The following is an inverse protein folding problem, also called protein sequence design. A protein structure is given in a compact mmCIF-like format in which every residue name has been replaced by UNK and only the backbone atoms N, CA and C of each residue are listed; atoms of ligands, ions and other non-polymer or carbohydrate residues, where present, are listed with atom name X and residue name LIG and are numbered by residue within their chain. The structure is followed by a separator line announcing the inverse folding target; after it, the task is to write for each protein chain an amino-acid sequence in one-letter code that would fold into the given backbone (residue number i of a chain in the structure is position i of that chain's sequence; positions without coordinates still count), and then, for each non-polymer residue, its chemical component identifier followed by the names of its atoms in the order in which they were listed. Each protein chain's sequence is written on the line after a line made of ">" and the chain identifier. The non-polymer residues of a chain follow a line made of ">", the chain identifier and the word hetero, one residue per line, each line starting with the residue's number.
data_IF_041596950828
#
_entry.id   IF_041596950828
#
_cell.length_a   1.000
_cell.length_b   1.000
_cell.length_c   1.000
_cell.angle_alpha   90.00
_cell.angle_beta   90.00
_cell.angle_gamma   90.00
#
_symmetry.space_group_name_H-M   'P 1'
#
loop_
_entity.id
_entity.type
_entity.pdbx_description
1 polymer ?
#
# COMPACT_ATOMS: atom_id res chain seq x y z
N UNK A 1 22.73 -11.20 20.02
CA UNK A 1 22.56 -9.95 19.14
C UNK A 1 20.96 -10.81 18.01
N UNK A 2 19.81 -9.73 17.61
CA UNK A 2 19.00 -10.08 17.52
C UNK A 2 19.21 -10.17 16.17
N UNK A 3 18.68 -10.99 15.03
CA UNK A 3 19.39 -10.92 13.64
C UNK A 3 18.49 -9.97 12.73
N UNK A 4 18.43 -9.31 11.67
CA UNK A 4 17.86 -8.81 11.14
C UNK A 4 16.17 -9.46 10.36
N UNK A 5 16.49 -10.26 10.50
CA UNK A 5 15.29 -11.42 9.96
C UNK A 5 14.38 -11.08 11.11
N UNK A 6 14.66 -11.29 12.25
CA UNK A 6 13.84 -11.17 13.48
C UNK A 6 13.41 -10.02 13.82
N UNK A 7 14.19 -8.75 13.72
CA UNK A 7 13.86 -7.84 13.55
C UNK A 7 12.13 -7.32 12.73
N UNK A 8 12.76 -7.91 11.30
CA UNK A 8 12.04 -7.50 10.58
C UNK A 8 10.65 -8.29 11.12
N UNK A 9 10.38 -9.84 11.54
CA UNK A 9 9.65 -10.84 11.58
C UNK A 9 8.39 -9.91 12.93
N UNK A 10 9.31 -9.13 13.72
CA UNK A 10 8.20 -8.83 15.19
C UNK A 10 8.34 -7.58 14.66
N UNK A 11 8.35 -6.26 13.71
CA UNK A 11 8.14 -5.71 13.05
C UNK A 11 7.06 -6.17 12.22
N UNK A 12 6.89 -6.81 11.92
CA UNK A 12 5.72 -7.29 10.78
C UNK A 12 4.32 -7.72 11.48
N UNK A 13 4.78 -8.14 13.55
CA UNK A 13 3.41 -8.60 13.77
C UNK A 13 3.24 -7.32 14.39
N UNK A 14 3.99 -6.55 15.15
CA UNK A 14 3.90 -4.85 15.47
C UNK A 14 2.94 -4.11 14.70
N UNK A 15 3.07 -4.10 13.33
CA UNK A 15 2.31 -3.63 12.51
C UNK A 15 1.09 -4.07 12.22
N UNK A 16 0.72 -5.36 12.18
CA UNK A 16 -0.47 -6.28 12.16
C UNK A 16 -1.13 -6.00 13.09
N UNK A 17 -0.62 -5.93 14.61
CA UNK A 17 -1.48 -5.31 15.91
C UNK A 17 -2.10 -4.16 15.74
N UNK A 18 -1.06 -3.74 15.34
CA UNK A 18 -1.36 -1.67 15.61
C UNK A 18 -2.17 -1.09 14.59
N UNK A 19 -1.90 -2.05 13.17
CA UNK A 19 -2.50 -1.55 11.68
C UNK A 19 -4.09 -1.76 12.43
N UNK A 20 -4.01 -3.42 12.79
CA UNK A 20 -5.52 -3.66 12.68
C UNK A 20 -6.15 -3.08 13.80
N UNK A 21 -5.38 -3.05 14.81
CA UNK A 21 -6.48 -2.10 16.23
C UNK A 21 -6.94 -0.60 15.96
N UNK A 22 -5.38 0.04 15.00
CA UNK A 22 -5.56 1.46 14.77
C UNK A 22 -7.10 1.55 13.52
N UNK A 23 -7.06 0.76 12.63
CA UNK A 23 -8.21 0.50 11.79
C UNK A 23 -9.50 0.37 12.12
N UNK A 24 -9.25 -0.71 13.33
CA UNK A 24 -10.70 -1.06 13.69
C UNK A 24 -11.23 0.24 14.65
N UNK A 25 -10.80 0.63 15.36
CA UNK A 25 -10.68 2.27 15.87
C UNK A 25 -11.58 3.01 15.02
N UNK A 26 -10.56 3.40 14.52
CA UNK A 26 -10.66 4.60 12.81
C UNK A 26 -12.04 4.17 12.37
N UNK A 27 -12.77 3.22 11.95
CA UNK A 27 -14.00 2.04 12.01
C UNK A 27 -14.79 3.07 12.85
N UNK A 28 -14.51 2.69 14.16
CA UNK A 28 -16.02 3.05 15.07
C UNK A 28 -16.11 4.71 14.89
N UNK A 29 -14.92 5.26 15.02
CA UNK A 29 -14.83 6.57 14.93
C UNK A 29 -15.65 7.58 14.21
N UNK A 30 -15.65 6.73 12.55
CA UNK A 30 -15.93 7.43 11.69
C UNK A 30 -17.28 6.84 11.97
N UNK A 31 -17.47 5.40 12.24
CA UNK A 31 -19.41 5.40 12.08
C UNK A 31 -20.28 6.10 13.42
N UNK A 32 -19.77 6.00 14.39
CA UNK A 32 -20.67 6.48 15.28
C UNK A 32 -20.09 7.99 15.91
N UNK A 33 -19.01 8.61 15.33
CA UNK A 33 -18.28 9.54 16.18
C UNK A 33 -18.40 11.20 15.24
N UNK A 34 -18.70 10.60 14.24
CA UNK A 34 -18.83 12.47 13.33
C UNK A 34 -20.62 12.47 12.95
N UNK A 35 -20.20 14.17 12.61
CA UNK A 35 -21.50 14.52 12.97
C UNK A 35 -22.22 14.32 11.90
N UNK A 36 -23.60 14.26 12.06
CA UNK A 36 -24.62 13.89 10.59
C UNK A 36 -24.44 14.58 9.04
N UNK A 37 -23.41 15.47 9.54
CA UNK A 37 -23.28 16.60 8.12
C UNK A 37 -22.20 16.18 7.62
N UNK A 38 -21.49 14.63 7.81
CA UNK A 38 -20.43 14.07 6.66
C UNK A 38 -21.47 13.19 6.47
N UNK A 39 -21.17 13.22 4.88
CA UNK A 39 -21.83 12.27 4.06
C UNK A 39 -21.50 10.87 4.09
N UNK A 40 -22.96 10.18 3.96
CA UNK A 40 -23.15 8.75 4.29
C UNK A 40 -21.78 8.17 3.26
N UNK A 41 -22.13 8.33 2.35
CA UNK A 41 -20.63 7.78 1.13
C UNK A 41 -19.54 8.47 1.42
N UNK A 42 -19.13 9.12 1.98
CA UNK A 42 -17.56 9.27 2.36
C UNK A 42 -17.31 8.38 3.41
N UNK A 43 -18.40 8.74 4.62
CA UNK A 43 -18.04 7.64 5.93
C UNK A 43 -17.93 5.98 4.74
N UNK A 44 -18.76 5.61 3.90
CA UNK A 44 -18.26 4.16 3.49
C UNK A 44 -16.91 4.14 2.59
N UNK A 45 -16.36 4.96 1.93
CA UNK A 45 -15.50 4.84 1.77
C UNK A 45 -14.28 4.92 2.36
N UNK A 46 -14.07 5.63 3.66
CA UNK A 46 -13.05 5.44 4.86
C UNK A 46 -12.96 4.32 5.45
N UNK A 47 -14.34 3.43 5.70
CA UNK A 47 -14.77 2.34 5.98
C UNK A 47 -13.71 1.08 5.19
N UNK A 48 -14.13 1.33 3.85
CA UNK A 48 -13.65 -0.06 2.88
C UNK A 48 -12.10 0.60 2.84
N UNK A 49 -11.87 1.62 3.07
CA UNK A 49 -10.17 1.80 3.01
C UNK A 49 -9.91 0.86 4.29
N UNK A 50 -10.46 1.33 5.28
CA UNK A 50 -9.89 0.72 6.36
C UNK A 50 -10.08 -0.81 6.79
N UNK A 51 -10.87 -1.42 6.20
CA UNK A 51 -11.13 -2.75 6.16
C UNK A 51 -10.26 -3.57 5.15
N UNK A 52 -9.65 -2.85 3.84
CA UNK A 52 -8.57 -3.18 3.21
C UNK A 52 -7.44 -3.15 3.53
N UNK A 53 -6.66 -1.48 4.38
CA UNK A 53 -5.66 -1.76 5.29
C UNK A 53 -5.57 -3.01 6.21
N UNK A 54 -6.33 -3.21 6.80
CA UNK A 54 -6.81 -4.74 8.10
C UNK A 54 -6.35 -6.26 6.70
N UNK A 55 -7.50 -6.38 5.83
CA UNK A 55 -6.53 -6.92 5.37
C UNK A 55 -5.74 -7.20 4.40
N UNK A 56 -4.43 -6.27 4.11
CA UNK A 56 -3.25 -6.15 3.92
C UNK A 56 -2.31 -6.29 4.88
N UNK A 57 -2.30 -5.56 6.19
CA UNK A 57 -1.93 -5.99 7.41
C UNK A 57 -2.07 -7.84 7.75
N UNK A 58 -3.46 -7.96 7.51
CA UNK A 58 -3.27 -9.78 8.16
C UNK A 58 -2.35 -10.90 6.87
N UNK A 59 -2.62 -9.99 5.08
CA UNK A 59 -2.21 -11.24 4.15
C UNK A 59 -0.64 -10.41 4.60
N UNK A 60 0.49 -9.38 5.12
CA UNK A 60 1.25 -9.86 5.41
C UNK A 60 1.68 -10.23 6.06
N UNK A 61 0.76 -10.37 7.73
CA UNK A 61 1.37 -11.34 8.77
C UNK A 61 1.42 -13.06 8.56
N UNK A 62 0.85 -12.97 7.47
CA UNK A 62 0.26 -14.73 7.14
C UNK A 62 1.49 -14.98 5.90
N UNK A 63 1.66 -13.97 5.61
CA UNK A 63 3.27 -14.26 4.31
C UNK A 63 4.74 -14.07 4.88
N UNK A 64 4.29 -13.11 6.02
CA UNK A 64 5.76 -12.88 6.67
C UNK A 64 6.96 -12.41 5.32
N UNK A 65 6.32 -11.54 4.60
CA UNK A 65 7.03 -11.52 3.04
C UNK A 65 8.83 -11.13 3.45
N UNK A 66 9.70 -11.81 3.44
CA UNK A 66 11.38 -11.69 3.49
C UNK A 66 11.64 -11.58 1.77
N UNK A 67 12.63 -10.31 1.78
CA UNK A 67 12.67 -9.93 0.34
C UNK A 67 14.79 -10.20 0.61
N UNK A 68 15.14 -10.60 -0.70
CA UNK A 68 16.67 -10.57 -0.79
C UNK A 68 17.02 -10.64 -2.38
N UNK A 69 17.61 -9.53 -2.33
CA UNK A 69 18.14 -9.04 -3.66
C UNK A 69 19.33 -9.00 -3.75
N UNK A 70 19.91 -10.00 -4.99
CA UNK A 70 20.54 -10.09 -5.42
C UNK A 70 20.78 -9.69 -6.99
N UNK A 71 22.24 -9.03 -7.43
CA UNK A 71 22.36 -8.34 -8.95
C UNK A 71 20.80 -8.11 -9.39
N UNK A 72 20.47 -8.80 -10.62
CA UNK A 72 19.79 -8.00 -11.17
C UNK A 72 18.36 -8.58 -10.80
N UNK A 73 18.11 -9.27 -10.07
CA UNK A 73 16.94 -10.04 -9.14
C UNK A 73 16.77 -9.47 -7.65
N UNK A 74 15.40 -9.75 -7.85
CA UNK A 74 14.94 -10.05 -6.17
C UNK A 74 13.64 -10.60 -6.28
N UNK A 75 13.83 -11.54 -5.15
CA UNK A 75 12.90 -12.44 -4.33
C UNK A 75 12.73 -12.16 -3.12
N UNK A 76 10.79 -12.04 -3.14
CA UNK A 76 10.54 -12.15 -2.01
C UNK A 76 9.22 -13.42 -1.79
N UNK A 77 10.42 -13.86 -0.57
CA UNK A 77 10.03 -15.53 0.28
C UNK A 77 8.87 -15.22 1.02
N UNK A 78 8.18 -16.55 0.96
CA UNK A 78 6.84 -16.45 2.35
C UNK A 78 8.20 -16.87 3.58
N UNK A 79 7.99 -16.27 4.57
CA UNK A 79 8.18 -16.70 5.96
C UNK A 79 6.97 -17.34 7.19
N UNK A 80 6.37 -17.27 7.02
CA UNK A 80 5.12 -17.00 7.58
C UNK A 80 4.34 -18.81 7.38
N UNK A 81 3.02 -18.49 7.99
CA UNK A 81 2.05 -20.04 7.90
C UNK A 81 2.35 -20.73 6.96
N UNK A 82 2.47 -20.57 5.66
CA UNK A 82 2.96 -21.25 4.49
C UNK A 82 3.89 -21.27 3.94
N UNK A 83 4.99 -20.93 4.80
CA UNK A 83 6.20 -20.84 4.12
C UNK A 83 7.08 -21.97 3.00
N UNK A 84 6.24 -23.70 3.90
CA UNK A 84 7.23 -24.53 2.70
C UNK A 84 6.12 -24.99 2.45
N UNK A 85 4.71 -24.91 1.88
CA UNK A 85 3.67 -25.50 1.40
C UNK A 85 3.62 -24.55 0.24
N UNK A 86 4.10 -25.12 -0.82
CA UNK A 86 3.80 -25.38 -2.64
C UNK A 86 2.43 -25.67 -2.70
N UNK A 87 1.86 -24.99 -3.92
CA UNK A 87 1.75 -23.35 -4.07
C UNK A 87 0.82 -22.57 -3.12
N UNK A 88 0.45 -23.09 -1.99
CA UNK A 88 -0.19 -21.75 -0.75
C UNK A 88 1.13 -20.84 -0.64
N UNK A 89 1.83 -20.79 -0.10
CA UNK A 89 2.69 -19.79 0.10
C UNK A 89 2.61 -18.97 -0.82
N UNK A 90 2.59 -19.26 -2.52
CA UNK A 90 3.16 -17.98 -3.35
C UNK A 90 1.77 -17.72 -3.65
N UNK A 91 0.53 -18.44 -3.81
CA UNK A 91 -0.49 -18.00 -4.24
C UNK A 91 -1.00 -16.82 -2.95
N UNK A 92 -0.48 -16.85 -1.78
CA UNK A 92 -0.57 -15.83 -0.34
C UNK A 92 0.03 -14.78 -0.90
N UNK A 93 1.33 -14.87 -1.21
CA UNK A 93 2.18 -13.70 -1.96
C UNK A 93 1.44 -13.31 -2.65
N UNK A 94 0.65 -13.87 -4.07
CA UNK A 94 0.01 -13.13 -4.77
C UNK A 94 -0.93 -12.40 -4.61
N UNK A 95 -1.47 -12.76 -3.36
CA UNK A 95 -2.57 -12.28 -2.80
C UNK A 95 -2.58 -11.37 -2.12
N UNK A 96 -1.38 -10.95 -1.07
CA UNK A 96 -0.35 -10.31 -0.36
C UNK A 96 -0.27 -8.76 -1.42
N UNK A 97 0.43 -8.73 -2.67
CA UNK A 97 0.78 -8.00 -3.86
C UNK A 97 -0.69 -7.67 -5.09
N UNK A 98 -1.86 -8.78 -4.77
CA UNK A 98 -3.58 -8.19 -5.12
C UNK A 98 -3.93 -7.19 -4.18
N UNK A 99 -3.41 -7.68 -2.66
CA UNK A 99 -4.13 -6.30 -2.03
C UNK A 99 -3.18 -4.87 -1.45
N UNK A 100 -2.02 -4.92 -2.41
CA UNK A 100 -1.02 -4.09 -1.99
C UNK A 100 -1.84 -3.21 -3.31
N UNK A 101 -2.31 -3.54 -4.66
CA UNK A 101 -3.06 -2.85 -5.71
C UNK A 101 -4.42 -2.56 -4.90
N UNK A 102 -4.76 -3.14 -4.49
CA UNK A 102 -6.31 -2.59 -4.02
C UNK A 102 -6.17 -1.41 -3.20
N UNK A 103 -5.34 -1.59 -2.41
CA UNK A 103 -5.21 -0.11 -1.37
C UNK A 103 -4.44 0.89 -2.21
N UNK A 104 -3.54 0.67 -3.25
CA UNK A 104 -2.99 2.21 -4.28
C UNK A 104 -4.45 2.58 -5.04
N UNK A 105 -5.49 1.69 -5.09
CA UNK A 105 -6.41 2.43 -6.23
C UNK A 105 -7.24 2.93 -5.13
N UNK A 106 -7.57 2.23 -4.03
CA UNK A 106 -8.59 2.96 -2.72
C UNK A 106 -8.12 4.33 -3.01
N UNK A 107 -6.56 4.48 -2.80
CA UNK A 107 -5.93 5.79 -2.13
C UNK A 107 -6.28 6.53 -3.21
N UNK A 108 -6.00 6.30 -4.41
CA UNK A 108 -6.47 7.50 -5.71
C UNK A 108 -7.67 7.71 -5.85
N UNK A 109 -8.69 6.47 -5.29
CA UNK A 109 -10.28 7.07 -5.65
C UNK A 109 -10.16 7.77 -4.24
N UNK A 110 -9.73 8.00 -3.21
CA UNK A 110 -10.07 9.46 -2.52
C UNK A 110 -9.46 10.59 -2.77
N UNK A 111 -9.03 10.34 -3.51
CA UNK A 111 -8.20 11.61 -4.15
C UNK A 111 -9.34 12.40 -5.20
N UNK A 112 -9.76 11.36 -5.97
CA UNK A 112 -10.48 11.39 -7.30
C UNK A 112 -12.16 11.93 -6.70
N UNK A 113 -12.70 11.29 -5.10
CA UNK A 113 -13.71 11.22 -4.64
C UNK A 113 -13.60 12.98 -4.20
N UNK A 114 -12.71 13.50 -3.17
CA UNK A 114 -12.49 14.81 -2.74
C UNK A 114 -12.16 15.53 -4.09
N UNK A 115 -11.45 15.60 -5.20
CA UNK A 115 -11.87 16.03 -5.91
C UNK A 115 -13.12 16.21 -6.87
N UNK A 116 -14.06 15.48 -6.97
CA UNK A 116 -15.21 15.59 -7.41
C UNK A 116 -16.02 16.44 -6.77
N UNK A 117 -16.02 16.08 -5.51
CA UNK A 117 -16.91 16.98 -4.21
C UNK A 117 -16.13 18.64 -4.67
N UNK A 118 -15.27 18.90 -4.49
CA UNK A 118 -14.64 20.07 -4.51
C UNK A 118 -14.68 20.69 -5.31
N UNK A 119 -14.21 20.32 -6.37
CA UNK A 119 -14.42 20.77 -8.44
C UNK A 119 -14.87 20.18 -9.22
N UNK A 120 -15.89 19.40 -8.54
CA UNK A 120 -16.70 18.58 -9.84
C UNK A 120 -18.13 18.31 -9.26
N UNK A 121 -19.00 18.91 -8.61
CA UNK A 121 -20.19 18.78 -7.94
C UNK A 121 -21.14 17.88 -8.20
N UNK A 122 -20.96 18.15 -9.64
CA UNK A 122 -22.36 17.59 -10.86
C UNK A 122 -22.07 16.46 -11.01
N UNK A 123 -20.85 15.27 -10.77
CA UNK A 123 -20.08 14.38 -11.06
C UNK A 123 -20.20 13.46 -9.75
N UNK A 124 -21.04 13.84 -8.66
CA UNK A 124 -21.32 13.23 -7.60
C UNK A 124 -22.29 12.44 -7.10
N UNK A 125 -22.96 12.29 -8.65
CA UNK A 125 -24.00 10.76 -8.74
C UNK A 125 -22.92 9.62 -8.56
N UNK A 126 -21.78 9.69 -9.09
CA UNK A 126 -20.71 8.45 -9.62
C UNK A 126 -20.70 7.46 -8.07
N UNK A 127 -20.93 8.25 -6.84
CA UNK A 127 -20.90 7.71 -5.92
C UNK A 127 -22.09 8.09 -4.54
N UNK A 128 -23.29 7.80 -5.37
CA UNK A 128 -24.51 8.22 -4.73
C UNK A 128 -25.13 7.21 -5.96
N UNK A 129 -25.37 6.71 -7.22
CA UNK A 129 -26.32 5.80 -7.94
C UNK A 129 -25.58 4.58 -7.31
N UNK A 130 -26.19 3.68 -6.70
CA UNK A 130 -25.85 2.20 -6.84
C UNK A 130 -25.64 1.29 -7.72
N UNK A 131 -25.50 1.87 -9.10
CA UNK A 131 -24.92 1.03 -10.71
C UNK A 131 -24.01 1.69 -10.89
N UNK A 132 -23.43 2.74 -10.16
CA UNK A 132 -22.08 3.46 -10.53
C UNK A 132 -21.13 2.77 -9.30
N UNK A 133 -21.68 3.54 -8.40
CA UNK A 133 -20.95 2.56 -6.95
C UNK A 133 -20.58 1.09 -7.10
N UNK A 134 -21.06 0.52 -8.29
CA UNK A 134 -20.93 -1.43 -8.33
C UNK A 134 -19.45 -0.95 -9.44
N UNK A 135 -20.41 0.15 -9.97
CA UNK A 135 -18.89 -0.10 -10.95
C UNK A 135 -17.19 0.54 -10.78
N UNK A 136 -17.25 1.33 -9.38
CA UNK A 136 -16.23 2.02 -9.12
C UNK A 136 -15.55 0.59 -8.09
N UNK A 137 -16.42 -0.19 -7.39
CA UNK A 137 -15.83 -1.01 -6.27
C UNK A 137 -15.41 -2.04 -7.24
N UNK A 138 -16.12 -2.89 -8.60
CA UNK A 138 -15.63 -3.57 -9.27
C UNK A 138 -14.35 -3.28 -10.02
N UNK A 139 -14.05 -2.45 -9.96
CA UNK A 139 -12.75 -0.97 -10.76
C UNK A 139 -11.80 -1.06 -10.00
N UNK A 140 -11.88 -1.00 -9.14
CA UNK A 140 -11.02 -0.77 -7.66
C UNK A 140 -10.38 -2.31 -7.43
N UNK A 141 -11.45 -3.65 -7.23
CA UNK A 141 -10.80 -5.04 -7.22
C UNK A 141 -10.54 -5.59 -8.44
N UNK A 142 -10.82 -5.61 -9.86
CA UNK A 142 -10.17 -5.41 -10.97
C UNK A 142 -8.41 -4.82 -10.92
N UNK A 143 -8.49 -3.96 -9.99
CA UNK A 143 -7.07 -2.96 -10.38
C UNK A 143 -6.12 -4.10 -9.66
N UNK A 144 -7.10 -4.65 -8.39
CA UNK A 144 -6.00 -5.60 -7.25
C UNK A 144 -5.66 -6.92 -7.90
N UNK A 145 -6.79 -7.31 -8.70
CA UNK A 145 -6.58 -8.73 -9.46
C UNK A 145 -5.74 -8.54 -10.40
N UNK A 146 -5.51 -7.49 -11.10
CA UNK A 146 -4.28 -7.42 -12.36
C UNK A 146 -2.79 -7.34 -11.45
N UNK A 147 -2.96 -6.45 -10.51
CA UNK A 147 -1.80 -7.21 -9.88
C UNK A 147 -1.26 -8.30 -9.25
N UNK A 148 -2.42 -8.67 -8.57
CA UNK A 148 -2.19 -10.30 -8.25
C UNK A 148 -1.89 -10.84 -9.63
N UNK A 149 -2.65 -10.81 -10.84
CA UNK A 149 -2.89 -11.96 -11.75
C UNK A 149 -1.26 -11.40 -12.56
N UNK A 150 -0.63 -10.31 -12.41
CA UNK A 150 0.44 -10.10 -13.34
C UNK A 150 1.84 -10.56 -11.89
N UNK A 151 1.38 -10.74 -10.83
CA UNK A 151 2.58 -11.75 -9.67
C UNK A 151 2.94 -13.22 -10.04
N UNK A 152 1.44 -13.70 -10.35
CA UNK A 152 1.00 -14.94 -10.70
C UNK A 152 1.74 -15.66 -11.82
N UNK A 153 1.56 -14.51 -12.86
CA UNK A 153 1.90 -15.06 -14.17
C UNK A 153 3.55 -14.46 -14.68
N UNK A 154 3.72 -13.42 -13.77
CA UNK A 154 4.86 -12.75 -14.67
C UNK A 154 6.56 -13.04 -13.83
N UNK A 155 6.12 -13.46 -12.32
CA UNK A 155 6.95 -13.77 -11.30
C UNK A 155 6.81 -14.81 -10.59
N UNK A 156 6.37 -15.72 -11.39
CA UNK A 156 6.47 -17.48 -10.78
C UNK A 156 7.93 -17.70 -11.24
N UNK A 157 8.49 -18.42 -9.81
CA UNK A 157 9.85 -18.55 -10.25
C UNK A 157 10.15 -19.90 -11.35
N UNK A 158 11.35 -19.60 -12.21
CA UNK A 158 11.72 -20.53 -13.13
C UNK A 158 13.21 -21.03 -13.26
N UNK A 159 13.64 -22.06 -13.25
CA UNK A 159 14.54 -22.89 -13.09
C UNK A 159 15.89 -22.02 -13.04
N UNK A 160 16.43 -20.77 -14.27
CA UNK A 160 17.18 -19.92 -14.11
C UNK A 160 17.35 -18.71 -12.52
N UNK A 161 16.03 -18.64 -12.57
CA UNK A 161 15.90 -18.07 -11.04
C UNK A 161 16.64 -18.99 -9.93
N UNK A 162 16.02 -19.87 -10.10
CA UNK A 162 16.89 -20.44 -8.89
C UNK A 162 18.36 -21.01 -9.16
N UNK A 163 18.71 -21.23 -10.00
CA UNK A 163 20.00 -21.11 -10.22
C UNK A 163 20.91 -19.98 -10.19
N UNK A 164 20.30 -18.92 -10.75
CA UNK A 164 20.97 -17.62 -10.38
C UNK A 164 20.68 -16.96 -8.61
N UNK A 165 19.67 -17.13 -8.32
CA UNK A 165 19.89 -16.59 -6.85
C UNK A 165 19.70 -17.86 -5.75
N UNK A 166 19.68 -18.25 -5.89
CA UNK A 166 19.49 -19.99 -4.70
C UNK A 166 21.55 -20.06 -3.83
N UNK A 167 22.18 -20.08 -4.84
CA UNK A 167 23.71 -20.02 -3.99
C UNK A 167 23.97 -18.20 -3.00
N UNK A 168 23.54 -17.46 -3.66
CA UNK A 168 23.71 -16.06 -2.71
C UNK A 168 22.54 -16.54 -1.57
N UNK A 169 21.14 -16.90 -1.61
CA UNK A 169 20.13 -16.95 -0.67
C UNK A 169 20.66 -18.25 0.56
N UNK A 170 21.45 -19.20 0.05
CA UNK A 170 21.85 -20.18 0.96
C UNK A 170 22.88 -19.64 1.52
N UNK A 171 24.33 -19.06 1.34
CA UNK A 171 25.24 -18.00 1.44
C UNK A 171 24.68 -16.91 3.16
N UNK A 172 23.50 -16.30 2.69
CA UNK A 172 22.65 -15.43 3.61
C UNK A 172 21.97 -16.24 4.49
N UNK A 173 21.10 -17.30 4.48
CA UNK A 173 20.43 -17.63 4.86
C UNK A 173 20.12 -19.21 5.67
N UNK A 174 21.33 -19.76 4.97
CA UNK A 174 21.40 -21.14 5.34
C UNK A 174 20.47 -22.39 4.80
N UNK A 175 19.55 -21.67 3.92
CA UNK A 175 18.65 -22.98 3.54
C UNK A 175 18.11 -22.66 1.94
N UNK A 176 17.95 -23.63 1.18
CA UNK A 176 17.69 -23.84 -0.07
C UNK A 176 16.40 -23.36 -0.46
N UNK A 177 16.41 -22.48 -1.21
CA UNK A 177 15.11 -21.60 -1.80
C UNK A 177 14.29 -22.75 -2.44
N UNK A 178 15.06 -23.37 -2.92
CA UNK A 178 13.89 -24.99 -3.53
C UNK A 178 12.86 -25.19 -2.92
N UNK A 179 13.13 -25.50 -1.17
CA UNK A 179 12.30 -25.75 -0.19
C UNK A 179 11.33 -24.57 0.18
N UNK A 180 11.20 -23.35 -0.11
CA UNK A 180 10.59 -22.31 0.02
C UNK A 180 9.33 -21.60 -1.00
N UNK A 181 7.98 -21.01 -0.47
CA UNK A 181 7.77 -20.59 -1.85
C UNK A 181 8.13 -19.12 -1.98
N UNK A 182 8.43 -18.51 -3.24
CA UNK A 182 8.81 -17.31 -3.20
C UNK A 182 8.16 -16.55 -4.60
N UNK A 183 7.94 -15.20 -5.00
CA UNK A 183 8.26 -14.63 -5.95
C UNK A 183 9.07 -13.94 -6.27
N UNK A 184 9.78 -14.31 -7.91
CA UNK A 184 11.12 -13.58 -8.36
C UNK A 184 10.93 -12.44 -9.29
N UNK A 185 11.18 -11.33 -9.18
CA UNK A 185 11.26 -10.21 -10.18
C UNK A 185 12.91 -10.57 -10.73
N UNK A 186 12.98 -10.72 -11.88
CA UNK A 186 14.20 -11.25 -12.18
C UNK A 186 14.53 -11.02 -13.72
N UNK A 187 15.25 -9.84 -14.17
CA UNK A 187 14.63 -9.12 -15.25
C UNK A 187 15.62 -9.89 -16.72
N UNK A 188 16.86 -9.78 -16.09
CA UNK A 188 17.75 -9.94 -17.30
C UNK A 188 19.91 -10.71 -17.07
N UNK A 189 19.97 -10.97 -17.12
CA UNK A 189 21.41 -11.70 -16.78
C UNK A 189 22.38 -11.19 -17.82
N UNK A 190 23.45 -10.66 -17.02
CA UNK A 190 24.73 -10.09 -17.79
C UNK A 190 25.87 -11.05 -17.33
N UNK A 191 26.22 -11.59 -18.68
CA UNK A 191 27.36 -12.42 -18.56
C UNK A 191 28.13 -11.47 -19.39
N UNK A 192 29.47 -12.18 -19.43
CA UNK A 192 31.03 -11.44 -19.85
C UNK A 192 30.44 -10.89 -21.54
N UNK A 193 29.88 -12.10 -22.25
CA UNK A 193 29.62 -11.55 -23.69
C UNK A 193 28.20 -11.55 -24.03
N UNK A 194 27.17 -11.66 -23.36
CA UNK A 194 25.90 -11.49 -23.94
C UNK A 194 24.96 -11.11 -22.68
N UNK A 195 24.15 -10.21 -22.82
CA UNK A 195 22.48 -9.76 -21.79
C UNK A 195 21.90 -11.18 -22.08
N UNK A 196 21.26 -11.66 -21.20
CA UNK A 196 19.74 -12.37 -22.07
C UNK A 196 18.76 -11.65 -21.35
N UNK A 197 17.77 -11.00 -21.53
CA UNK A 197 16.87 -10.22 -21.24
C UNK A 197 15.51 -11.27 -20.95
N UNK A 198 15.05 -11.77 -19.82
CA UNK A 198 13.82 -12.31 -19.04
C UNK A 198 13.02 -11.57 -19.26
N UNK A 199 12.08 -11.80 -20.54
CA UNK A 199 10.93 -10.79 -20.92
C UNK A 199 10.20 -10.98 -20.23
N UNK A 200 9.44 -12.23 -19.63
CA UNK A 200 7.94 -12.39 -19.22
C UNK A 200 7.79 -11.25 -17.76
N UNK A 201 9.08 -11.89 -16.99
CA UNK A 201 9.47 -10.88 -15.09
C UNK A 201 9.39 -9.32 -15.75
N UNK A 202 10.27 -9.15 -16.70
CA UNK A 202 10.61 -7.35 -17.28
C UNK A 202 9.16 -6.46 -17.69
N UNK A 203 8.54 -7.67 -18.25
CA UNK A 203 7.24 -7.23 -18.66
C UNK A 203 6.35 -6.90 -17.26
N UNK A 204 6.14 -8.14 -17.04
CA UNK A 204 5.14 -7.46 -15.47
C UNK A 204 5.77 -6.56 -14.61
N UNK A 205 6.98 -6.61 -13.98
CA UNK A 205 7.87 -5.28 -13.98
C UNK A 205 7.33 -3.89 -14.60
N UNK A 206 7.37 -3.75 -15.76
CA UNK A 206 6.80 -3.07 -16.47
C UNK A 206 5.31 -2.82 -16.49
N UNK A 207 4.69 -3.60 -16.17
CA UNK A 207 3.04 -3.20 -15.85
C UNK A 207 2.61 -3.13 -14.56
N UNK A 208 3.65 -3.02 -13.73
CA UNK A 208 3.10 -2.80 -12.42
C UNK A 208 3.57 -1.28 -12.15
N UNK A 209 4.68 -0.97 -12.55
CA UNK A 209 5.46 0.26 -12.53
C UNK A 209 4.83 1.51 -13.32
N UNK A 210 3.41 0.75 -14.55
CA UNK A 210 2.82 1.58 -15.38
C UNK A 210 1.68 2.03 -14.11
N UNK A 211 0.86 1.11 -13.77
CA UNK A 211 0.20 0.67 -13.04
C UNK A 211 0.48 2.06 -11.83
N UNK A 212 1.29 2.02 -11.24
CA UNK A 212 2.17 2.95 -10.14
C UNK A 212 1.95 4.36 -10.78
N UNK A 213 2.31 4.75 -11.63
CA UNK A 213 2.82 6.07 -12.41
C UNK A 213 1.22 6.54 -12.66
N UNK A 214 0.14 5.56 -13.37
CA UNK A 214 -0.81 5.63 -13.40
C UNK A 214 -1.83 6.23 -12.20
N UNK A 215 -1.29 5.70 -10.95
CA UNK A 215 -2.89 6.17 -9.17
C UNK A 215 -1.55 7.49 -9.44
N UNK A 216 -0.57 7.47 -9.37
CA UNK A 216 -0.21 8.60 -8.68
C UNK A 216 0.26 9.61 -9.56
N UNK A 217 -0.20 9.84 -10.68
CA UNK A 217 -0.58 10.80 -11.69
C UNK A 217 -2.08 11.22 -11.77
N UNK A 218 -2.89 10.04 -11.69
CA UNK A 218 -3.92 10.57 -11.25
C UNK A 218 -4.34 11.27 -9.55
N UNK A 219 -3.61 10.96 -8.85
CA UNK A 219 -3.60 11.46 -7.34
C UNK A 219 -3.02 13.00 -7.12
N UNK A 220 -1.93 13.07 -8.07
CA UNK A 220 -1.36 14.78 -8.73
C UNK A 220 -2.15 15.53 -9.15
N UNK A 221 -2.94 15.05 -10.05
CA UNK A 221 -4.00 15.94 -11.06
C UNK A 221 -4.79 16.36 -9.94
N UNK A 222 -6.15 15.09 -9.42
CA UNK A 222 -6.67 15.47 -8.32
C UNK A 222 -6.27 16.41 -7.55
N UNK A 223 -4.99 16.39 -6.90
CA UNK A 223 -4.61 17.08 -5.65
C UNK A 223 -4.15 18.51 -5.68
N UNK A 224 -3.71 18.61 -7.28
CA UNK A 224 -3.44 20.08 -7.66
C UNK A 224 -4.97 21.09 -8.40
N UNK A 225 -5.87 20.15 -8.53
CA UNK A 225 -7.24 21.14 -9.15
C UNK A 225 -7.71 21.70 -8.17
N UNK A 226 -7.71 20.56 -6.94
CA UNK A 226 -8.07 20.97 -5.72
C UNK A 226 -7.45 21.96 -5.15
N UNK A 227 -6.50 22.06 -5.44
CA UNK A 227 -5.47 22.96 -5.11
C UNK A 227 -5.37 24.56 -5.88
N UNK A 228 -5.69 24.42 -6.87
CA UNK A 228 -6.37 25.66 -8.17
C UNK A 228 -7.83 26.16 -7.38
N UNK A 229 -8.22 25.20 -7.51
CA UNK A 229 -10.31 25.63 -7.11
C UNK A 229 -10.43 26.54 -5.41
N UNK A 230 -8.86 26.19 -4.71
CA UNK A 230 -9.13 26.90 -3.46
C UNK A 230 -8.67 28.08 -3.55
N UNK A 231 -7.91 28.42 -4.48
CA UNK A 231 -7.06 29.72 -5.01
C UNK A 231 -7.84 30.70 -5.65
N UNK A 232 -9.09 30.46 -6.05
CA UNK A 232 -9.98 31.01 -6.51
C UNK A 232 -10.42 32.12 -6.00
N UNK A 233 -10.01 33.87 -6.44
CA UNK A 233 -10.72 34.97 -5.52
C UNK A 233 -12.16 34.92 -5.41
N UNK A 234 -12.86 34.42 -6.13
CA UNK A 234 -14.34 34.60 -5.86
C UNK A 234 -14.94 33.64 -4.64
N UNK A 235 -14.25 32.66 -4.26
CA UNK A 235 -13.82 32.19 -2.89
C UNK A 235 -14.49 33.45 -1.52
N UNK A 236 -15.67 33.28 -0.59
CA UNK A 236 -15.81 33.75 0.79
C UNK A 236 -14.39 33.56 1.37
N UNK A 237 -13.92 34.57 2.33
CA UNK A 237 -12.78 34.20 3.18
C UNK A 237 -12.74 33.07 4.47
N UNK A 238 -14.20 33.04 4.87
CA UNK A 238 -15.02 31.44 5.50
C UNK A 238 -14.09 30.27 5.27
N UNK A 239 -14.85 30.34 3.75
CA UNK A 239 -14.45 28.91 2.74
C UNK A 239 -13.62 29.12 2.21
N UNK A 240 -12.73 30.09 1.89
CA UNK A 240 -11.18 30.05 1.51
C UNK A 240 -10.19 30.01 2.91
N UNK A 241 -10.48 29.84 4.00
CA UNK A 241 -10.16 29.03 5.12
C UNK A 241 -9.77 27.49 5.15
N UNK A 242 -11.62 27.46 5.57
CA UNK A 242 -11.62 25.91 5.79
C UNK A 242 -11.26 24.96 4.73
N UNK A 243 -11.10 25.51 3.18
CA UNK A 243 -10.40 24.88 2.75
C UNK A 243 -9.24 24.76 2.13
N UNK A 244 -8.86 25.77 2.83
CA UNK A 244 -6.85 25.86 3.07
C UNK A 244 -6.46 24.45 3.91
N UNK A 245 -7.68 24.78 4.99
CA UNK A 245 -6.89 23.38 5.88
C UNK A 245 -7.54 22.37 5.60
N UNK A 246 -8.22 21.74 4.74
CA UNK A 246 -8.74 20.63 3.76
C UNK A 246 -7.47 20.05 2.89
N UNK A 247 -6.73 21.76 2.23
CA UNK A 247 -5.55 21.16 1.36
C UNK A 247 -4.46 20.99 2.15
N UNK A 248 -4.15 21.34 3.41
CA UNK A 248 -3.19 20.86 4.13
C UNK A 248 -3.37 19.46 4.59
N UNK A 249 -4.11 19.34 4.99
CA UNK A 249 -4.60 17.83 5.30
C UNK A 249 -4.15 16.94 4.10
N UNK A 250 -4.68 17.25 3.08
CA UNK A 250 -4.63 16.45 1.63
C UNK A 250 -2.98 16.32 1.12
N UNK A 251 -2.34 17.22 1.22
CA UNK A 251 -1.04 17.13 0.97
C UNK A 251 -0.34 16.53 1.87
N UNK A 252 -0.50 16.46 3.48
CA UNK A 252 -0.11 15.68 4.15
C UNK A 252 -0.03 13.82 4.26
N UNK A 253 -1.90 13.77 3.19
CA UNK A 253 -1.75 12.42 2.71
C UNK A 253 -1.64 11.78 1.61
N UNK A 254 -1.07 12.81 0.82
CA UNK A 254 -0.12 12.56 -0.37
C UNK A 254 1.34 12.01 0.05
N UNK A 255 1.54 12.54 0.76
CA UNK A 255 3.34 12.56 1.31
C UNK A 255 3.39 11.36 2.64
N UNK A 256 2.40 10.79 3.07
CA UNK A 256 2.68 9.57 3.28
C UNK A 256 3.18 8.17 2.88
N UNK A 257 1.62 7.80 1.41
CA UNK A 257 1.82 7.16 0.65
C UNK A 257 3.37 7.13 -0.42
N UNK A 258 3.72 8.30 -0.98
CA UNK A 258 4.22 8.94 -1.68
C UNK A 258 6.02 7.94 -0.89
N UNK A 259 6.24 8.35 -0.09
CA UNK A 259 7.26 7.88 0.52
C UNK A 259 6.91 5.97 1.11
N UNK A 260 6.03 5.53 1.73
CA UNK A 260 5.85 4.49 2.38
C UNK A 260 5.97 3.16 0.99
N UNK A 261 4.90 3.90 0.34
CA UNK A 261 4.73 2.74 -0.81
C UNK A 261 5.40 3.17 -2.40
N UNK A 262 4.99 4.25 -2.52
CA UNK A 262 5.58 4.61 -4.13
C UNK A 262 6.95 4.64 -4.38
N UNK A 263 7.80 5.97 -3.48
CA UNK A 263 9.21 5.49 -3.28
C UNK A 263 9.96 4.32 -3.27
N UNK A 264 9.50 3.88 -2.36
CA UNK A 264 10.28 2.53 -1.74
C UNK A 264 10.22 1.14 -2.77
N UNK A 265 8.97 1.22 -3.37
CA UNK A 265 9.02 0.44 -4.31
C UNK A 265 9.59 0.66 -5.87
N UNK A 266 9.41 1.93 -6.09
CA UNK A 266 10.51 2.69 -7.15
C UNK A 266 11.87 1.89 -7.30
N UNK A 267 12.31 2.69 -5.64
CA UNK A 267 13.99 2.11 -5.26
C UNK A 267 14.05 0.36 -5.65
N UNK A 268 12.95 -0.15 -5.38
CA UNK A 268 13.15 -1.84 -5.69
C UNK A 268 12.71 -1.91 -7.26
N UNK A 269 12.49 -1.84 -7.83
CA UNK A 269 12.39 -1.54 -9.16
C UNK A 269 13.82 -1.27 -9.81
N UNK A 270 14.04 0.06 -9.21
CA UNK A 270 15.46 0.62 -9.79
C UNK A 270 16.92 -0.60 -9.43
N UNK A 271 17.01 -1.00 -8.25
CA UNK A 271 17.77 -1.71 -7.54
C UNK A 271 17.41 -3.08 -8.87
N UNK A 272 16.46 -3.58 -9.40
CA UNK A 272 16.48 -4.91 -10.07
C UNK A 272 16.89 -4.45 -11.33
N UNK A 273 16.89 -3.44 -11.79
CA UNK A 273 17.21 -2.86 -13.11
C UNK A 273 19.00 -2.49 -13.16
N UNK A 274 19.15 -1.77 -12.00
CA UNK A 274 20.65 -1.65 -12.27
C UNK A 274 21.59 -3.27 -11.64
N UNK A 275 20.97 -3.66 -11.09
CA UNK A 275 22.02 -5.08 -10.48
C UNK A 275 22.78 -4.72 -8.75
N UNK A 276 22.49 -3.98 -8.00
CA UNK A 276 22.78 -3.65 -7.18
C UNK A 276 22.93 -4.94 -5.94
N UNK A 277 24.20 -4.60 -4.94
CA UNK A 277 24.71 -6.17 -4.25
C UNK A 277 23.57 -6.08 -3.45
N UNK A 278 23.83 -7.46 -2.44
CA UNK A 278 22.67 -7.77 -1.65
C UNK A 278 23.00 -7.13 -0.24
N UNK A 279 22.19 -5.82 0.10
CA UNK A 279 22.05 -5.14 1.28
C UNK A 279 21.12 -5.82 2.00
N UNK A 280 21.48 -5.88 3.39
CA UNK A 280 20.73 -6.37 4.82
C UNK A 280 19.22 -5.05 4.65
N UNK A 281 19.59 -4.10 4.59
CA UNK A 281 18.47 -2.73 4.81
C UNK A 281 17.46 -3.69 3.33
N UNK A 282 17.75 -4.18 2.49
CA UNK A 282 16.38 -4.36 1.59
C UNK A 282 15.62 -5.04 2.21
N UNK A 283 15.98 -6.04 3.29
CA UNK A 283 14.82 -6.94 4.14
C UNK A 283 13.63 -6.28 4.90
N UNK A 284 13.94 -4.69 5.32
CA UNK A 284 13.25 -3.84 5.97
C UNK A 284 11.85 -3.41 4.62
N UNK A 285 11.95 -3.33 3.59
CA UNK A 285 11.22 -2.74 2.18
C UNK A 285 9.70 -3.44 2.68
N UNK A 286 9.07 -4.91 2.93
CA UNK A 286 7.74 -4.90 3.04
C UNK A 286 7.48 -4.48 4.54
N UNK A 287 8.16 -4.21 4.90
CA UNK A 287 8.22 -3.36 6.58
C UNK A 287 7.59 -1.40 6.28
N UNK A 288 8.45 -1.26 5.20
CA UNK A 288 8.50 0.13 5.20
C UNK A 288 7.05 0.29 4.26
N UNK A 289 6.93 -0.56 3.23
CA UNK A 289 5.47 -0.73 2.63
C UNK A 289 4.54 -0.67 4.15
N UNK A 290 4.33 -1.98 4.34
CA UNK A 290 3.12 -2.29 5.33
C UNK A 290 3.17 -1.24 6.65
N UNK A 291 3.81 -0.14 6.99
CA UNK A 291 3.95 0.84 7.91
C UNK A 291 2.55 1.71 7.77
N UNK A 292 2.48 2.35 6.54
CA UNK A 292 1.66 3.23 6.18
C UNK A 292 0.38 2.49 6.34
N UNK A 293 -0.24 1.25 6.45
CA UNK A 293 -1.24 1.17 7.13
C UNK A 293 -1.34 1.49 8.67
N UNK A 294 -0.92 1.93 9.26
CA UNK A 294 -0.57 2.59 10.70
C UNK A 294 -0.74 3.76 10.64
N UNK A 295 0.22 4.25 9.86
CA UNK A 295 0.65 5.37 9.64
C UNK A 295 -1.09 6.74 9.17
N UNK A 296 -1.51 5.74 8.36
CA UNK A 296 -2.36 6.53 7.68
C UNK A 296 -3.36 6.65 8.68
N UNK A 297 -4.59 5.98 9.44
CA UNK A 297 -5.50 6.20 10.19
C UNK A 297 -5.22 6.83 10.92
N UNK A 298 -4.09 7.29 11.43
CA UNK A 298 -3.30 7.92 12.64
C UNK A 298 -3.35 9.53 12.11
N UNK A 299 -3.07 9.47 10.58
CA UNK A 299 -2.96 10.60 10.26
C UNK A 299 -4.40 11.42 9.51
N UNK A 300 -5.51 10.61 9.43
CA UNK A 300 -6.22 10.98 9.04
C UNK A 300 -7.79 11.56 10.10
N UNK A 301 -7.11 10.68 11.55
CA UNK A 301 -7.56 10.75 12.72
C UNK A 301 -6.80 12.33 13.44
N UNK A 302 -6.10 12.57 13.02
CA UNK A 302 -5.39 13.66 13.51
C UNK A 302 -5.50 14.90 12.28
N UNK A 303 -5.31 14.82 10.96
CA UNK A 303 -5.78 15.76 9.98
C UNK A 303 -6.84 16.05 9.72
N UNK A 304 -8.00 15.48 9.94
CA UNK A 304 -9.79 15.60 9.82
C UNK A 304 -9.88 16.26 10.62
N UNK A 305 -10.51 17.32 11.02
CA UNK A 305 -10.68 18.63 12.16
C UNK A 305 -12.15 17.69 13.09
N UNK A 306 -12.85 17.36 11.83
CA UNK A 306 -13.98 16.59 12.81
C UNK A 306 -13.51 15.37 13.53
N UNK A 307 -12.91 14.49 13.03
CA UNK A 307 -12.38 13.47 13.56
C UNK A 307 -11.31 13.81 14.77
N UNK A 308 -10.37 14.51 15.10
CA UNK A 308 -9.69 15.24 15.54
C UNK A 308 -10.26 15.51 16.94
N UNK A 309 -11.49 15.95 16.92
CA UNK A 309 -12.34 16.55 18.13
C UNK A 309 -13.00 15.40 18.64
N UNK A 310 -13.52 14.74 17.81
CA UNK A 310 -13.68 12.77 18.77
C UNK A 310 -12.71 12.34 19.45
N UNK A 311 -11.49 11.86 18.82
CA UNK A 311 -10.39 11.83 19.65
C UNK A 311 -10.23 12.40 20.54
N UNK A 312 -10.20 13.75 20.45
CA UNK A 312 -10.41 14.18 22.23
C UNK A 312 -11.03 14.25 22.74
N UNK A 313 -12.05 14.26 22.80
CA UNK A 313 -12.97 13.70 23.48
C UNK A 313 -13.37 12.34 24.22
N UNK A 314 -12.60 10.96 23.04
CA UNK A 314 -12.39 10.13 23.37
C UNK A 314 -11.47 10.29 24.49
N UNK A 315 -10.42 10.96 24.21
CA UNK A 315 -9.06 10.69 25.62
C UNK A 315 -9.50 11.76 26.85
N UNK A 316 -10.52 12.71 26.70
CA UNK A 316 -11.05 12.95 27.65
C UNK A 316 -11.83 12.03 28.88
N UNK A 317 -12.88 11.30 27.68
CA UNK A 317 -13.72 10.03 28.54
C UNK A 317 -12.55 9.16 29.20
N UNK A 318 -11.80 8.53 28.37
CA UNK A 318 -10.79 7.77 29.01
C UNK A 318 -10.13 8.07 30.28
N UNK A 319 -9.44 9.33 30.38
CA UNK A 319 -8.48 9.75 31.27
C UNK A 319 -9.66 9.40 32.32
N UNK A 320 -10.87 10.32 32.28
CA UNK A 320 -12.01 10.37 33.44
C UNK A 320 -12.14 8.86 33.56
N UNK A 321 -12.60 8.11 32.88
CA UNK A 321 -12.83 6.29 33.64
C UNK A 321 -11.60 6.01 33.99
N UNK A 322 -10.20 6.18 33.60
CA UNK A 322 -9.21 5.36 34.37
C UNK A 322 -8.16 6.27 35.16
N UNK A 323 -9.12 7.53 35.92
CA UNK A 323 -8.48 8.07 36.74
C UNK A 323 -6.77 8.42 36.83
N UNK A 324 -6.46 9.05 35.41
CA UNK A 324 -5.18 9.28 35.08
C UNK A 324 -5.19 10.64 34.66
#
# INVERSE_FOLDING_TARGET
>A
PMTVEELVSYGSMGIFALGTTLNIIFIYIIRNGTRNGVSHVYKNIMTCFAICNIAFSTTGFITKPGNHTYGTSQITFCKGVFHRMKPWGFLWLCLFIGVYGLNTALLALHFVYRYIIVCRQQLSHIFQETSSVVVVILSVLLWGFIYSLITFVCFAANEGCYEYVNPSFYARFGEDLHNLSFICVFTHKVEPNTTTIYWLPTIGMGLNFTMMIVTFALMFFCGFEIYRALKNPSMSKKTKHLQTQLLKAVAIQAIIPFFTTYLSRAVMYTNVIVGLPPLSAYAFTPLVISIYTVIDPIAIMFFVCDLRLIVNNLKRIMQTIFCL
#
